data_IF_422081860057
#
_entry.id   IF_422081860057
#
_cell.length_a   1.000
_cell.length_b   1.000
_cell.length_c   1.000
_cell.angle_alpha   90.00
_cell.angle_beta   90.00
_cell.angle_gamma   90.00
#
_symmetry.space_group_name_H-M   'P 1'
#
loop_
_entity.id
_entity.type
_entity.pdbx_description
1 polymer ?
#
# COMPACT_ATOMS: atom_id res chain seq x y z
N UNK A 1 -7.33 -11.08 7.22
CA UNK A 1 -7.74 -10.74 5.96
C UNK A 1 -6.62 -10.40 5.07
N UNK A 2 -6.42 -10.49 3.94
CA UNK A 2 -5.01 -10.49 3.18
C UNK A 2 -5.48 -10.07 1.62
N UNK A 3 -4.81 -8.39 1.43
CA UNK A 3 -5.09 -7.64 0.38
C UNK A 3 -4.68 -8.27 -1.19
N UNK A 4 -5.21 -9.15 -1.47
CA UNK A 4 -5.13 -9.37 -3.13
C UNK A 4 -4.69 -8.53 -3.71
N UNK A 5 -3.18 -8.99 -4.43
CA UNK A 5 -2.66 -8.13 -6.01
C UNK A 5 -2.18 -6.99 -5.10
N UNK A 6 -1.46 -6.87 -3.53
CA UNK A 6 -1.33 -5.97 -2.78
C UNK A 6 0.36 -5.17 -3.51
N UNK A 7 0.83 -5.66 -4.43
CA UNK A 7 1.93 -4.86 -5.16
C UNK A 7 1.40 -3.74 -6.65
N UNK A 8 -0.15 -4.81 -6.69
CA UNK A 8 -0.48 -4.14 -8.09
C UNK A 8 -1.67 -3.46 -8.15
N UNK A 9 -2.38 -2.66 -6.62
CA UNK A 9 -2.98 -2.06 -6.15
C UNK A 9 -2.89 -1.06 -5.74
N UNK A 10 -1.24 -0.96 -5.13
CA UNK A 10 -0.53 0.36 -4.65
C UNK A 10 -0.76 1.29 -5.39
N UNK A 11 -1.72 2.61 -4.71
CA UNK A 11 -2.34 3.89 -5.81
C UNK A 11 -0.98 4.34 -5.57
N UNK A 12 -0.21 5.42 -6.99
CA UNK A 12 0.98 6.17 -7.02
C UNK A 12 1.18 7.30 -5.87
N UNK A 13 -0.31 8.12 -6.44
CA UNK A 13 -0.34 8.81 -4.94
C UNK A 13 0.21 8.78 -3.73
N UNK A 14 -0.82 7.50 -3.47
CA UNK A 14 -0.58 7.08 -1.54
C UNK A 14 0.66 7.04 -1.41
N UNK A 15 1.80 6.50 -2.36
CA UNK A 15 3.27 6.49 -2.23
C UNK A 15 3.79 8.13 -2.14
N UNK A 16 3.31 8.87 -3.00
CA UNK A 16 3.80 9.88 -2.34
C UNK A 16 3.27 10.78 -1.53
N UNK A 17 2.23 10.56 -1.12
CA UNK A 17 1.81 11.76 -0.12
C UNK A 17 2.56 10.85 0.99
N UNK A 18 2.68 9.49 1.37
CA UNK A 18 3.15 9.05 2.02
C UNK A 18 4.87 9.75 2.40
N UNK A 19 5.22 10.21 1.44
CA UNK A 19 7.03 10.64 1.35
C UNK A 19 6.81 11.53 1.64
N UNK A 20 5.92 12.36 1.24
CA UNK A 20 5.46 14.01 1.86
C UNK A 20 5.51 14.34 2.98
N UNK A 21 4.76 13.50 4.12
CA UNK A 21 4.20 13.51 5.33
C UNK A 21 5.68 12.73 5.68
N UNK A 22 6.47 12.08 5.44
CA UNK A 22 7.87 11.88 6.04
C UNK A 22 8.75 12.75 5.57
N UNK A 23 8.37 13.93 5.08
CA UNK A 23 9.41 15.33 4.90
C UNK A 23 10.64 14.50 4.48
N UNK A 24 10.78 13.69 3.37
CA UNK A 24 11.73 13.50 2.81
C UNK A 24 12.42 14.15 1.40
N UNK A 25 13.29 13.81 1.42
CA UNK A 25 14.23 14.75 0.57
C UNK A 25 14.00 14.69 -0.16
N UNK A 26 13.58 16.04 -1.46
CA UNK A 26 12.63 16.42 -2.57
C UNK A 26 13.58 15.38 -3.75
N UNK A 27 15.09 15.03 -4.02
CA UNK A 27 15.85 14.41 -4.72
C UNK A 27 14.90 13.24 -4.43
N UNK A 28 14.79 12.22 -3.36
CA UNK A 28 14.46 10.90 -3.47
C UNK A 28 12.77 10.62 -3.77
N UNK A 29 12.26 11.46 -3.25
CA UNK A 29 10.48 12.23 -3.67
C UNK A 29 10.33 11.50 -5.03
N UNK A 30 10.97 13.01 -5.44
CA UNK A 30 10.94 12.86 -7.40
C UNK A 30 11.62 12.07 -7.92
N UNK A 31 12.75 10.97 -7.19
CA UNK A 31 13.09 9.74 -7.64
C UNK A 31 11.86 8.78 -7.42
N UNK A 32 11.21 8.53 -6.47
CA UNK A 32 10.18 7.75 -6.75
C UNK A 32 8.68 8.29 -7.63
N UNK A 33 8.62 9.51 -7.85
CA UNK A 33 7.85 9.91 -8.92
C UNK A 33 7.89 9.73 -10.00
N UNK A 34 8.96 9.92 -10.16
CA UNK A 34 9.51 9.80 -11.82
C UNK A 34 9.26 7.97 -12.08
N UNK A 35 9.96 7.51 -10.95
CA UNK A 35 9.95 6.16 -11.17
C UNK A 35 8.34 5.27 -11.59
N UNK A 36 7.56 6.18 -10.69
CA UNK A 36 6.23 5.74 -11.02
C UNK A 36 5.45 6.31 -12.27
N UNK A 37 5.66 7.63 -12.25
CA UNK A 37 4.91 7.95 -13.98
C UNK A 37 5.12 7.34 -14.70
N UNK A 38 3.96 7.44 -15.79
CA UNK A 38 4.20 6.91 -17.23
C UNK A 38 4.79 5.56 -17.23
N UNK A 39 3.79 4.58 -16.61
CA UNK A 39 4.79 3.37 -16.83
C UNK A 39 3.91 2.48 -17.95
N UNK A 40 4.08 1.69 -18.83
CA UNK A 40 3.54 1.03 -19.49
C UNK A 40 4.24 -0.42 -19.40
N UNK A 41 3.33 -1.52 -19.66
CA UNK A 41 3.54 -2.82 -19.75
C UNK A 41 3.47 -2.86 -21.59
N UNK A 42 4.13 -3.68 -21.72
CA UNK A 42 3.95 -3.86 -23.16
C UNK A 42 4.38 -5.57 -23.07
N UNK A 43 3.28 -6.17 -24.01
CA UNK A 43 3.32 -7.68 -23.67
C UNK A 43 3.74 -7.91 -25.74
N UNK A 44 4.53 -8.34 -25.84
CA UNK A 44 5.40 -8.71 -27.47
C UNK A 44 4.50 -10.13 -27.41
N UNK A 45 3.84 -10.61 -28.69
CA UNK A 45 3.47 -11.70 -28.99
C UNK A 45 3.87 -11.57 -30.31
N UNK A 46 4.06 -13.25 -31.23
CA UNK A 46 5.05 -13.40 -31.83
C UNK A 46 4.78 -12.43 -33.21
N UNK A 47 3.81 -12.24 -33.46
CA UNK A 47 3.21 -10.79 -34.68
C UNK A 47 2.43 -9.43 -33.86
N UNK A 48 2.65 -9.42 -32.59
CA UNK A 48 1.29 -8.50 -32.23
C UNK A 48 2.31 -8.20 -30.44
N UNK A 49 1.91 -6.60 -30.44
CA UNK A 49 1.84 -5.49 -29.65
C UNK A 49 0.76 -5.53 -28.86
N UNK A 50 0.70 -5.44 -27.54
CA UNK A 50 0.03 -5.03 -26.91
C UNK A 50 0.32 -4.39 -25.90
N UNK A 51 -0.30 -3.10 -25.49
CA UNK A 51 0.48 -2.47 -24.38
C UNK A 51 -0.63 -1.62 -23.42
N UNK A 52 -0.55 -1.85 -22.55
CA UNK A 52 -1.45 -0.98 -21.57
C UNK A 52 -0.46 0.03 -20.16
N UNK A 53 -1.18 1.15 -20.35
CA UNK A 53 -0.64 1.96 -19.11
C UNK A 53 -0.74 1.12 -17.78
N UNK A 54 -0.24 1.58 -16.76
CA UNK A 54 -0.13 1.30 -15.59
C UNK A 54 0.07 2.17 -14.42
N UNK A 55 -1.08 2.38 -14.25
CA UNK A 55 -1.39 3.33 -13.56
C UNK A 55 -1.59 3.09 -12.04
N UNK A 56 -1.25 2.02 -11.29
CA UNK A 56 -1.31 1.71 -10.34
C UNK A 56 -0.20 0.45 -10.32
N UNK A 57 0.07 0.28 -8.74
CA UNK A 57 1.12 -0.96 -8.04
C UNK A 57 2.54 -0.46 -8.03
N UNK A 58 3.54 -1.50 -7.72
CA UNK A 58 5.15 -1.58 -7.72
C UNK A 58 5.56 -2.28 -8.54
N UNK A 59 6.91 -2.58 -9.02
CA UNK A 59 6.74 -3.79 -9.39
C UNK A 59 7.50 -4.61 -8.65
N UNK A 60 6.88 -5.65 -8.69
CA UNK A 60 7.55 -6.74 -7.84
C UNK A 60 8.80 -7.01 -7.20
N UNK A 61 9.58 -6.66 -8.12
CA UNK A 61 11.09 -7.09 -8.09
C UNK A 61 11.72 -5.80 -7.41
N UNK A 62 10.63 -4.39 -7.33
CA UNK A 62 11.78 -3.48 -6.84
C UNK A 62 12.08 -3.96 -5.54
N UNK A 63 13.56 -3.30 -5.17
CA UNK A 63 14.57 -3.34 -4.09
C UNK A 63 13.69 -3.05 -3.29
N UNK A 64 13.01 -1.38 -2.97
CA UNK A 64 12.56 -0.88 -1.84
C UNK A 64 10.61 -1.10 -2.01
N UNK A 65 10.23 -2.06 -2.65
CA UNK A 65 8.84 -2.48 -2.43
C UNK A 65 8.28 -3.14 -1.30
N UNK A 66 8.75 -3.74 -0.12
CA UNK A 66 8.64 -4.05 0.99
C UNK A 66 8.38 -2.79 1.91
N UNK A 67 9.32 -1.86 1.83
CA UNK A 67 9.36 -0.49 2.53
C UNK A 67 8.16 0.63 2.22
N UNK A 68 8.25 0.20 0.95
CA UNK A 68 6.98 1.13 -0.08
C UNK A 68 5.51 0.46 1.31
N UNK A 69 5.51 -1.13 0.87
CA UNK A 69 4.13 -1.53 1.48
C UNK A 69 3.73 -1.09 3.05
N UNK A 70 5.05 -1.15 3.69
CA UNK A 70 5.10 -1.05 4.97
C UNK A 70 4.79 0.27 5.70
N UNK A 71 5.13 1.14 4.50
CA UNK A 71 4.87 2.62 4.61
C UNK A 71 3.75 2.97 4.44
N UNK A 72 2.99 2.55 3.47
CA UNK A 72 1.65 2.45 2.91
C UNK A 72 1.04 2.12 4.03
N UNK A 73 1.05 0.76 4.91
CA UNK A 73 0.35 0.21 5.73
C UNK A 73 0.36 1.15 6.74
N UNK A 74 1.64 1.63 7.38
CA UNK A 74 1.42 2.39 8.45
C UNK A 74 0.72 3.49 9.01
N UNK A 75 -0.08 3.70 7.91
CA UNK A 75 -1.24 5.04 7.99
C UNK A 75 -2.34 4.73 8.41
N UNK A 76 -2.56 2.78 7.70
CA UNK A 76 -3.92 2.21 8.59
C UNK A 76 -3.31 1.56 9.76
N UNK A 77 -2.08 0.96 9.80
CA UNK A 77 -1.79 0.92 11.25
C UNK A 77 -2.00 1.81 12.34
N UNK A 78 -1.65 3.05 12.18
CA UNK A 78 -1.80 4.61 13.00
C UNK A 78 -3.21 5.20 12.60
N UNK A 79 -4.38 4.75 12.55
CA UNK A 79 -5.34 5.41 12.26
C UNK A 79 -6.16 4.93 13.64
N UNK A 80 -6.71 6.32 14.14
CA UNK A 80 -7.70 5.92 15.69
C UNK A 80 -8.79 4.76 15.40
N UNK A 81 -8.37 3.68 15.87
CA UNK A 81 -9.40 2.34 15.73
C UNK A 81 -10.34 2.75 16.68
N UNK A 82 -11.97 2.16 16.88
CA UNK A 82 -12.89 2.26 17.95
C UNK A 82 -12.55 1.56 19.39
N UNK A 83 -12.55 2.29 20.36
CA UNK A 83 -12.19 1.71 21.81
C UNK A 83 -12.58 -0.45 21.50
N UNK A 84 -11.71 -0.57 22.15
CA UNK A 84 -11.51 -2.37 22.19
C UNK A 84 -11.66 -2.87 20.50
N UNK A 85 -10.73 -1.97 19.84
CA UNK A 85 -10.31 -2.71 18.73
C UNK A 85 -8.50 -2.67 18.72
N UNK A 86 -8.00 -3.48 18.23
CA UNK A 86 -6.69 -3.69 17.94
C UNK A 86 -6.30 -4.71 16.71
N UNK A 87 -5.27 -3.63 15.87
CA UNK A 87 -5.15 -4.16 14.42
C UNK A 87 -3.72 -4.80 14.54
N UNK A 88 -3.01 -5.23 13.52
CA UNK A 88 -1.55 -6.18 13.73
C UNK A 88 -1.74 -6.30 11.78
N UNK A 89 -0.31 -5.88 11.42
CA UNK A 89 0.05 -6.66 10.10
C UNK A 89 0.98 -7.61 10.06
N UNK A 90 0.76 -8.19 9.09
CA UNK A 90 2.03 -8.76 8.62
C UNK A 90 2.02 -9.41 7.16
N UNK A 91 3.26 -8.77 6.14
CA UNK A 91 3.33 -8.94 4.71
C UNK A 91 2.15 -8.10 4.68
N UNK A 92 1.04 -8.73 3.35
CA UNK A 92 -0.12 -8.38 3.07
C UNK A 92 -1.44 -8.47 3.74
N UNK A 93 -1.12 -9.12 4.73
CA UNK A 93 -2.39 -9.25 5.70
C UNK A 93 -2.14 -8.46 7.27
N UNK A 94 -3.74 -8.45 7.36
CA UNK A 94 -4.03 -7.22 8.24
C UNK A 94 -5.25 -8.56 9.35
N UNK A 95 -4.63 -8.42 10.59
CA UNK A 95 -5.55 -8.49 11.70
C UNK A 95 -6.62 -7.80 12.08
N UNK A 96 -7.54 -7.82 12.84
CA UNK A 96 -8.54 -6.78 13.59
C UNK A 96 -9.11 -7.92 14.78
N UNK A 97 -8.82 -7.54 15.72
CA UNK A 97 -9.60 -8.33 16.90
C UNK A 97 -10.73 -6.92 17.39
N UNK A 98 -11.54 -7.67 17.45
CA UNK A 98 -12.24 -6.41 18.21
C UNK A 98 -12.75 -7.45 19.13
N UNK A 99 -12.99 -6.98 20.83
CA UNK A 99 -13.10 -7.60 21.85
C UNK A 99 -14.63 -7.19 21.95
N UNK A 100 -15.62 -7.45 22.32
CA UNK A 100 -17.31 -7.05 22.48
C UNK A 100 -17.16 -6.79 23.89
N UNK A 101 -17.82 -5.86 23.93
CA UNK A 101 -17.92 -4.74 25.63
C UNK A 101 -19.16 -5.84 25.74
N UNK A 102 -18.76 -6.37 26.97
CA UNK A 102 -19.90 -7.00 27.91
C UNK A 102 -20.85 -6.10 28.63
N UNK A 103 -21.81 -5.74 28.12
CA UNK A 103 -22.90 -5.37 28.92
C UNK A 103 -23.82 -5.67 30.09
N UNK A 104 -22.91 -4.33 31.27
CA UNK A 104 -23.03 -4.85 32.70
C UNK A 104 -24.93 -5.52 32.88
N UNK A 105 -25.11 -6.70 32.89
CA UNK A 105 -26.14 -7.63 32.98
C UNK A 105 -26.49 -6.59 34.14
N UNK A 106 -27.24 -5.34 34.83
CA UNK A 106 -27.81 -5.16 35.95
C UNK A 106 -28.46 -6.15 36.67
N UNK A 107 -27.65 -6.53 37.55
CA UNK A 107 -28.50 -7.53 39.38
C UNK A 107 -29.34 -6.27 39.83
#
# INVERSE_FOLDING_TARGET
>A
MGINGAFDNIQHQSIVNCLDNLNCPLNIRNSFENLLQSRKVILIMQEDQAAREQKQGCPQAFCSGPALRKLVANDLLNQDWPTHTSIQAFADDFILVIKPERKKIFE
#
